data_IF_781528247524
#
_entry.id   IF_781528247524
#
_cell.length_a   1.000
_cell.length_b   1.000
_cell.length_c   1.000
_cell.angle_alpha   90.00
_cell.angle_beta   90.00
_cell.angle_gamma   90.00
#
_symmetry.space_group_name_H-M   'P 1'
#
loop_
_entity.id
_entity.type
_entity.pdbx_description
1 polymer ?
#
# COMPACT_ATOMS: atom_id res chain seq x y z
N UNK A 1 10.54 18.76 -11.77
CA UNK A 1 10.20 17.89 -10.93
C UNK A 1 8.76 16.94 -10.96
N UNK A 2 8.73 16.25 -10.34
CA UNK A 2 7.65 14.76 -10.71
C UNK A 2 7.23 14.69 -9.24
N UNK A 3 5.50 15.21 -9.45
CA UNK A 3 4.33 15.10 -8.75
C UNK A 3 4.21 13.29 -8.21
N UNK A 4 4.26 13.39 -7.27
CA UNK A 4 3.48 12.07 -6.32
C UNK A 4 2.66 11.96 -5.33
N UNK A 5 2.35 10.63 -5.24
CA UNK A 5 0.92 10.53 -3.84
C UNK A 5 -0.26 11.36 -3.97
N UNK A 6 -1.38 10.52 -3.99
CA UNK A 6 -3.19 10.92 -4.10
C UNK A 6 -3.62 11.41 -5.35
N UNK A 7 -2.47 11.00 -6.36
CA UNK A 7 -2.49 10.48 -8.16
C UNK A 7 -3.56 9.67 -8.48
N UNK A 8 -4.78 9.08 -8.52
CA UNK A 8 -5.63 8.11 -9.05
C UNK A 8 -6.72 7.88 -9.81
N UNK A 9 -6.54 9.49 -10.76
CA UNK A 9 -7.38 9.33 -12.10
C UNK A 9 -6.53 10.76 -13.24
N UNK A 10 -7.08 10.56 -14.50
CA UNK A 10 -6.56 11.68 -15.26
C UNK A 10 -6.82 12.89 -14.59
N UNK A 11 -8.00 13.59 -14.12
CA UNK A 11 -7.93 14.82 -13.51
C UNK A 11 -6.83 15.04 -12.87
N UNK A 12 -6.37 14.45 -11.99
CA UNK A 12 -5.17 14.41 -10.93
C UNK A 12 -3.91 14.59 -12.12
N UNK A 13 -3.77 14.10 -12.72
CA UNK A 13 -2.76 13.82 -13.71
C UNK A 13 -2.75 15.04 -14.71
N UNK A 14 -3.56 15.59 -15.13
CA UNK A 14 -3.81 16.59 -16.04
C UNK A 14 -3.49 17.99 -14.87
N UNK A 15 -3.88 18.25 -13.54
CA UNK A 15 -3.83 18.79 -12.52
C UNK A 15 -2.28 19.21 -12.09
N UNK A 16 -1.65 18.21 -11.76
CA UNK A 16 -0.09 18.25 -11.43
C UNK A 16 0.34 18.57 -12.73
N UNK A 17 0.26 18.32 -13.81
CA UNK A 17 1.36 18.81 -14.74
C UNK A 17 0.96 20.05 -15.64
N UNK A 18 -0.59 20.65 -15.36
CA UNK A 18 -0.30 22.57 -15.01
C UNK A 18 0.03 23.00 -14.26
N UNK A 19 0.26 22.22 -13.29
CA UNK A 19 0.65 23.18 -12.01
C UNK A 19 2.27 22.99 -12.33
N UNK A 20 2.70 22.62 -13.29
CA UNK A 20 4.23 22.50 -13.77
C UNK A 20 5.20 21.13 -13.50
N UNK A 21 4.62 20.11 -12.94
CA UNK A 21 5.14 19.22 -13.05
C UNK A 21 5.39 18.43 -14.53
N UNK A 22 6.53 17.55 -14.08
CA UNK A 22 7.23 17.35 -15.80
C UNK A 22 6.74 15.58 -15.90
N UNK A 23 6.13 15.14 -14.33
CA UNK A 23 5.83 13.93 -14.60
C UNK A 23 4.76 13.38 -13.49
N UNK A 24 3.96 12.40 -12.97
CA UNK A 24 3.14 11.80 -11.91
C UNK A 24 3.94 11.08 -12.10
N UNK A 25 3.97 10.64 -10.52
CA UNK A 25 4.43 9.17 -10.40
C UNK A 25 3.50 8.74 -9.22
N UNK A 26 2.17 7.26 -9.96
CA UNK A 26 1.05 6.72 -9.50
C UNK A 26 1.72 5.23 -8.74
N UNK A 27 1.28 5.32 -7.47
CA UNK A 27 1.64 3.64 -6.74
C UNK A 27 0.12 2.83 -6.61
N UNK A 28 -0.58 3.55 -6.04
CA UNK A 28 -1.91 2.68 -5.00
C UNK A 28 -2.31 2.26 -6.61
N UNK A 29 -3.02 3.35 -7.54
CA UNK A 29 -3.62 2.60 -9.07
C UNK A 29 -3.08 1.50 -9.81
N UNK A 30 -2.00 1.20 -9.89
CA UNK A 30 -1.29 -0.05 -10.13
C UNK A 30 -1.07 -0.55 -9.68
N UNK A 31 -1.50 -0.59 -8.19
CA UNK A 31 -1.52 -2.10 -7.47
C UNK A 31 -2.59 -2.79 -7.66
N UNK A 32 -4.04 -2.45 -8.97
CA UNK A 32 -5.03 -2.91 -9.32
C UNK A 32 -4.62 -3.68 -10.75
N UNK A 33 -3.54 -3.38 -11.15
CA UNK A 33 -2.89 -3.41 -12.39
C UNK A 33 -3.05 -5.23 -12.52
N UNK A 34 -3.73 -6.08 -13.63
CA UNK A 34 -3.99 -7.52 -13.65
C UNK A 34 -2.47 -8.39 -13.80
N UNK A 35 -1.69 -7.36 -14.33
CA UNK A 35 0.12 -7.76 -14.19
C UNK A 35 0.48 -7.93 -12.73
N UNK A 36 0.00 -7.63 -11.82
CA UNK A 36 0.59 -6.79 -10.26
C UNK A 36 0.54 -8.41 -9.34
N UNK A 37 1.04 -8.77 -9.10
CA UNK A 37 0.99 -10.16 -8.72
C UNK A 37 1.16 -10.25 -7.00
N UNK A 38 0.31 -9.25 -6.67
CA UNK A 38 -0.66 -8.93 -5.05
C UNK A 38 -1.26 -10.15 -4.78
N UNK A 39 -1.90 -10.13 -3.48
CA UNK A 39 -2.57 -11.41 -2.89
C UNK A 39 -3.63 -11.26 -3.29
N UNK A 40 -4.77 -11.55 -2.86
CA UNK A 40 -6.13 -11.69 -3.95
C UNK A 40 -6.87 -10.61 -2.57
N UNK A 41 -6.38 -11.49 -1.23
CA UNK A 41 -6.86 -10.74 -0.34
C UNK A 41 -6.73 -9.20 0.18
N UNK A 42 -5.18 -8.61 -0.20
CA UNK A 42 -4.97 -7.35 -0.70
C UNK A 42 -5.34 -6.72 -1.49
N UNK A 43 -5.84 -6.97 -2.80
CA UNK A 43 -6.54 -6.79 -3.93
C UNK A 43 -8.11 -6.49 -3.46
N UNK A 44 -8.48 -6.85 -2.73
CA UNK A 44 -10.12 -7.10 -2.46
C UNK A 44 -9.87 -5.96 -1.06
N UNK A 45 -9.32 -5.85 -0.74
CA UNK A 45 -8.95 -4.78 0.28
C UNK A 45 -9.01 -3.23 -0.44
N UNK A 46 -8.15 -2.99 -1.37
CA UNK A 46 -7.71 -2.53 -1.88
C UNK A 46 -8.97 -1.45 -2.97
N UNK A 47 -9.94 -2.03 -3.10
CA UNK A 47 -11.45 -2.23 -4.07
C UNK A 47 -12.30 -1.73 -2.93
N UNK A 48 -11.96 -2.38 -1.80
CA UNK A 48 -13.20 -1.78 -1.05
C UNK A 48 -12.88 -0.91 0.21
N UNK A 49 -11.38 -0.22 -0.12
CA UNK A 49 -11.09 0.76 0.36
C UNK A 49 -11.68 2.53 0.65
N UNK A 50 -12.01 3.67 0.98
CA UNK A 50 -12.25 4.43 1.02
C UNK A 50 -11.24 5.24 1.72
N UNK A 51 -11.16 6.76 1.04
CA UNK A 51 -9.76 7.65 1.11
C UNK A 51 -9.43 7.88 2.42
N UNK A 52 -9.82 7.72 4.00
CA UNK A 52 -9.98 8.24 5.30
C UNK A 52 -9.64 6.54 5.68
N UNK A 53 -9.24 5.48 4.69
CA UNK A 53 -8.68 4.14 5.09
C UNK A 53 -7.26 3.74 5.24
N UNK A 54 -6.38 4.38 4.30
CA UNK A 54 -5.20 4.80 4.66
C UNK A 54 -4.82 5.67 5.66
N UNK A 55 -3.87 4.97 6.48
CA UNK A 55 -3.68 5.73 7.73
C UNK A 55 -1.96 6.01 7.51
N UNK A 56 -1.07 7.12 7.73
CA UNK A 56 -0.25 7.72 8.02
C UNK A 56 0.60 6.48 9.41
N UNK A 57 1.25 6.50 9.11
CA UNK A 57 2.48 5.85 10.12
C UNK A 57 3.82 6.33 9.95
N UNK A 58 4.35 7.40 10.90
CA UNK A 58 5.77 7.51 11.11
C UNK A 58 6.67 6.00 10.61
N UNK A 59 6.17 5.42 11.40
CA UNK A 59 7.52 3.97 11.86
C UNK A 59 6.45 2.76 12.09
N UNK A 60 5.16 2.40 11.37
CA UNK A 60 4.98 0.94 12.02
C UNK A 60 5.53 -0.18 11.59
N UNK A 61 5.55 -0.36 9.61
CA UNK A 61 6.08 -0.77 9.26
C UNK A 61 7.92 -0.96 9.02
N UNK A 62 8.83 -0.73 10.15
CA UNK A 62 10.25 -0.54 9.97
C UNK A 62 11.52 -1.03 10.56
N UNK A 63 11.05 -2.72 10.43
CA UNK A 63 11.70 -3.71 10.29
C UNK A 63 12.59 -3.88 9.48
N UNK A 64 14.17 -3.45 9.49
CA UNK A 64 14.75 -3.51 8.55
C UNK A 64 14.65 -2.19 7.28
N UNK A 65 13.69 -1.47 8.00
CA UNK A 65 13.35 0.32 7.02
C UNK A 65 13.45 1.59 8.12
N UNK A 66 13.91 2.00 8.73
CA UNK A 66 13.75 2.60 9.95
C UNK A 66 13.81 4.20 9.44
N UNK A 67 12.68 4.95 10.21
CA UNK A 67 12.90 6.44 10.09
C UNK A 67 11.93 6.84 8.63
N UNK A 68 11.36 5.88 7.94
CA UNK A 68 10.41 5.27 6.45
C UNK A 68 8.87 5.97 6.60
N UNK A 69 8.25 6.81 6.78
CA UNK A 69 7.26 7.55 6.90
C UNK A 69 6.15 6.75 5.86
N UNK A 70 5.24 6.39 6.11
CA UNK A 70 4.33 5.63 4.96
C UNK A 70 2.95 5.24 5.20
N UNK A 71 2.21 5.43 4.42
CA UNK A 71 0.58 4.81 4.82
C UNK A 71 0.23 3.52 3.89
N UNK A 72 -0.54 3.08 4.59
CA UNK A 72 -0.90 1.40 4.50
C UNK A 72 -2.70 1.39 5.21
N UNK A 73 -3.23 0.25 4.39
CA UNK A 73 -4.44 0.19 4.90
C UNK A 73 -4.31 -0.26 6.29
N UNK A 74 -5.08 0.09 7.54
CA UNK A 74 -5.44 -0.37 9.12
C UNK A 74 -5.67 -1.76 9.05
N UNK A 75 -4.67 -2.73 9.78
CA UNK A 75 -4.89 -3.83 9.62
C UNK A 75 -4.74 -4.47 10.94
N UNK A 76 -5.08 -5.67 11.48
CA UNK A 76 -4.36 -6.13 13.17
C UNK A 76 -3.34 -5.80 13.60
N UNK A 77 -2.30 -5.53 13.04
CA UNK A 77 -0.75 -5.04 13.84
C UNK A 77 -0.61 -3.81 13.58
N UNK A 78 -1.37 -3.13 12.96
CA UNK A 78 -1.81 -1.19 13.27
C UNK A 78 -2.81 -1.02 14.64
N UNK A 79 -3.49 -1.93 14.57
CA UNK A 79 -4.45 -2.00 15.85
C UNK A 79 -3.61 -2.30 16.92
N UNK A 80 -2.88 -3.58 17.04
CA UNK A 80 -2.82 -4.00 18.01
C UNK A 80 -1.14 -3.13 19.12
N UNK A 81 -0.45 -2.62 17.69
CA UNK A 81 0.95 -1.24 17.99
C UNK A 81 -0.13 -0.17 18.72
N UNK A 82 -1.07 0.44 18.11
CA UNK A 82 -2.04 1.67 18.55
C UNK A 82 -2.63 1.16 20.09
N UNK A 83 -3.01 0.25 20.17
CA UNK A 83 -3.64 -0.09 21.64
C UNK A 83 -3.07 -0.38 22.64
N UNK A 84 -1.52 -0.97 22.29
CA UNK A 84 -0.70 -0.74 22.94
C UNK A 84 0.31 0.39 23.72
N UNK A 85 -0.31 1.82 22.66
CA UNK A 85 0.19 3.05 22.92
C UNK A 85 1.29 3.34 22.16
N UNK A 86 1.81 2.62 20.87
CA UNK A 86 2.60 2.64 19.94
C UNK A 86 3.94 2.54 20.80
N UNK A 87 4.26 1.77 20.76
CA UNK A 87 5.68 1.50 21.62
C UNK A 87 6.76 1.47 20.23
N UNK A 88 7.98 2.03 20.86
CA UNK A 88 9.33 1.00 19.73
C UNK A 88 9.39 0.15 19.68
N UNK A 89 10.16 -0.38 18.56
CA UNK A 89 9.96 -1.41 17.98
C UNK A 89 9.45 -2.55 18.90
N UNK A 90 11.07 -2.94 19.74
CA UNK A 90 11.57 -4.14 20.92
C UNK A 90 10.02 -4.41 21.88
N UNK A 91 9.50 -3.67 21.89
CA UNK A 91 8.49 -3.27 22.62
C UNK A 91 6.88 -3.60 22.38
N UNK A 92 6.69 -3.34 20.88
CA UNK A 92 5.72 -4.01 19.96
C UNK A 92 5.15 -5.30 20.56
N UNK A 93 3.61 -5.43 20.41
CA UNK A 93 2.89 -7.15 20.60
C UNK A 93 3.18 -7.49 19.56
N UNK A 94 4.07 -8.55 19.58
CA UNK A 94 4.28 -10.10 18.32
C UNK A 94 5.34 -9.70 17.22
N UNK A 95 6.29 -8.51 18.29
CA UNK A 95 7.83 -8.04 17.46
C UNK A 95 8.30 -9.40 17.71
N UNK A 96 9.11 -9.91 16.61
CA UNK A 96 9.52 -10.60 16.06
C UNK A 96 9.03 -12.39 15.79
N UNK A 97 7.63 -12.13 15.98
CA UNK A 97 6.68 -13.63 15.65
C UNK A 97 6.51 -13.58 14.50
N UNK A 98 7.24 -14.71 13.32
CA UNK A 98 7.13 -15.27 12.22
C UNK A 98 5.16 -14.91 11.85
N UNK A 99 4.49 -14.04 11.06
CA UNK A 99 3.26 -14.53 10.67
C UNK A 99 2.60 -14.82 9.45
N UNK A 100 3.51 -15.04 8.56
CA UNK A 100 3.45 -15.43 7.31
C UNK A 100 4.72 -15.89 6.55
N UNK A 101 4.84 -16.25 5.43
CA UNK A 101 5.77 -17.00 4.38
C UNK A 101 5.82 -16.25 2.94
N UNK A 102 6.86 -15.94 2.30
CA UNK A 102 6.41 -15.69 0.77
C UNK A 102 6.54 -17.27 0.21
N UNK A 103 6.23 -17.39 -1.03
CA UNK A 103 5.85 -18.05 -2.15
C UNK A 103 7.31 -18.88 -2.08
N UNK A 104 8.23 -18.17 -1.32
CA UNK A 104 9.92 -19.11 -1.52
C UNK A 104 9.82 -19.73 -0.56
N UNK A 105 9.07 -19.62 0.48
CA UNK A 105 9.14 -20.20 1.65
C UNK A 105 9.69 -19.09 2.80
N UNK A 106 10.22 -18.14 2.19
CA UNK A 106 10.94 -16.98 3.45
C UNK A 106 9.92 -16.79 4.40
N UNK A 107 10.39 -16.54 5.81
CA UNK A 107 9.44 -16.04 6.66
C UNK A 107 9.43 -14.66 6.37
N UNK A 108 8.03 -14.09 7.00
CA UNK A 108 7.71 -12.77 6.90
C UNK A 108 7.80 -12.22 8.45
N UNK A 109 8.25 -11.53 9.44
CA UNK A 109 7.88 -10.94 10.60
C UNK A 109 6.41 -9.73 10.59
N UNK A 110 6.38 -9.92 12.35
CA UNK A 110 5.52 -9.22 12.14
C UNK A 110 6.15 -7.48 12.31
N UNK A 111 5.75 -6.60 11.55
CA UNK A 111 5.80 -5.24 11.05
C UNK A 111 7.38 -4.84 10.08
N UNK A 112 7.23 -6.27 9.36
CA UNK A 112 8.03 -5.89 8.37
C UNK A 112 7.40 -4.98 6.77
N UNK A 113 8.06 -4.38 5.91
CA UNK A 113 7.48 -3.90 5.04
C UNK A 113 7.32 -4.70 4.35
N UNK A 114 7.26 -5.79 4.26
CA UNK A 114 6.39 -6.83 3.46
C UNK A 114 5.04 -6.99 3.24
N UNK A 115 4.42 -6.52 1.39
CA UNK A 115 3.04 -6.59 1.57
C UNK A 115 2.80 -7.91 0.72
N UNK A 116 1.76 -8.44 1.04
CA UNK A 116 1.11 -9.83 0.69
C UNK A 116 1.03 -10.01 -0.93
N UNK A 117 1.91 -10.98 -1.20
CA UNK A 117 2.06 -11.01 -2.64
C UNK A 117 1.64 -12.33 -3.05
N UNK A 118 1.16 -12.70 -4.54
CA UNK A 118 1.05 -14.29 -4.83
C UNK A 118 2.01 -15.33 -4.30
N UNK A 119 0.96 -16.63 -3.46
CA UNK A 119 1.61 -17.64 -2.81
C UNK A 119 2.25 -17.05 -1.61
N UNK A 120 1.74 -15.60 -1.30
CA UNK A 120 2.45 -15.65 0.20
C UNK A 120 1.46 -16.20 1.01
N UNK A 121 1.42 -16.71 2.81
CA UNK A 121 0.58 -17.62 3.39
C UNK A 121 0.57 -16.95 4.23
N UNK A 122 -0.41 -17.47 5.46
CA UNK A 122 -0.19 -17.12 6.77
C UNK A 122 -0.80 -16.13 7.32
N UNK A 123 -0.83 -15.13 8.55
CA UNK A 123 -2.02 -13.76 8.59
C UNK A 123 -1.75 -13.02 7.48
N UNK A 124 -2.19 -12.95 6.25
CA UNK A 124 -2.16 -12.21 5.48
C UNK A 124 -2.86 -10.65 5.59
N UNK A 125 -3.75 -10.32 6.41
CA UNK A 125 -4.64 -9.44 6.64
C UNK A 125 -3.70 -8.35 7.63
N UNK A 126 -2.47 -9.33 8.16
CA UNK A 126 -1.85 -8.61 9.32
C UNK A 126 -0.70 -7.65 8.82
N UNK A 127 -0.01 -8.06 7.39
CA UNK A 127 0.68 -7.80 6.48
C UNK A 127 0.73 -6.29 6.24
N UNK A 128 1.90 -5.50 5.55
CA UNK A 128 1.79 -4.11 5.18
C UNK A 128 1.09 -4.11 3.98
N UNK A 129 0.37 -3.51 3.97
CA UNK A 129 -0.93 -3.02 2.42
C UNK A 129 -0.70 -1.70 2.25
N UNK A 130 0.64 -1.44 1.75
CA UNK A 130 0.31 0.21 1.19
C UNK A 130 -0.80 0.26 0.27
N UNK A 131 -1.12 1.81 0.52
CA UNK A 131 -2.19 2.12 0.03
C UNK A 131 -2.07 4.08 0.09
N UNK A 132 -2.28 4.94 -0.72
CA UNK A 132 -2.38 6.55 -1.02
C UNK A 132 -3.84 6.72 -0.82
N UNK A 133 -3.82 7.59 -0.08
CA UNK A 133 -5.40 8.69 -0.70
C UNK A 133 -6.05 8.49 -1.40
N UNK A 134 -5.67 8.25 -3.00
CA UNK A 134 -6.07 8.07 -3.89
C UNK A 134 -6.99 6.77 -4.14
N UNK A 135 -6.67 5.64 -2.82
CA UNK A 135 -7.20 4.20 -3.02
C UNK A 135 -8.75 4.49 -3.48
N UNK A 136 -9.30 5.25 -3.09
CA UNK A 136 -11.04 5.69 -3.42
C UNK A 136 -11.19 5.59 -4.84
N UNK A 137 -10.26 6.17 -5.81
CA UNK A 137 -10.40 5.93 -6.85
C UNK A 137 -10.02 4.95 -7.81
N UNK A 138 -9.64 3.96 -6.76
CA UNK A 138 -8.94 3.10 -7.68
C UNK A 138 -9.94 1.40 -7.25
N UNK A 139 -10.73 1.26 -8.17
CA UNK A 139 -12.26 0.59 -8.30
C UNK A 139 -12.52 -0.94 -8.53
N UNK A 140 -11.32 -1.35 -9.45
CA UNK A 140 -11.34 -2.24 -10.58
C UNK A 140 -10.12 -2.52 -10.78
N UNK A 141 -9.55 -3.91 -11.32
CA UNK A 141 -8.61 -4.42 -11.81
C UNK A 141 -9.14 -4.55 -12.91
N UNK A 142 -7.80 -4.11 -13.99
CA UNK A 142 -7.40 -3.83 -15.19
C UNK A 142 -5.95 -4.19 -15.55
N UNK A 143 -6.15 -4.50 -16.94
CA UNK A 143 -4.41 -4.68 -17.49
C UNK A 143 -3.59 -3.18 -17.61
N UNK A 144 -2.51 -3.26 -17.53
CA UNK A 144 -1.42 -1.68 -16.99
C UNK A 144 -1.71 -1.03 -18.27
N UNK A 145 -2.03 -1.59 -19.23
CA UNK A 145 -2.49 -0.23 -20.92
C UNK A 145 -3.10 0.34 -20.62
N UNK A 146 -4.66 -0.04 -20.20
CA UNK A 146 -5.84 0.22 -20.10
C UNK A 146 -5.56 1.48 -18.69
N UNK A 147 -5.05 1.29 -17.70
CA UNK A 147 -4.67 2.27 -16.26
C UNK A 147 -4.14 3.23 -17.50
N UNK A 148 -2.84 3.03 -17.90
CA UNK A 148 -2.16 4.12 -18.42
C UNK A 148 -3.29 4.93 -19.80
N UNK A 149 -3.78 4.33 -20.56
CA UNK A 149 -4.62 5.35 -21.28
C UNK A 149 -5.69 5.85 -20.30
N UNK A 150 -6.63 5.51 -19.59
CA UNK A 150 -7.34 5.77 -18.84
C UNK A 150 -7.08 7.09 -18.08
N UNK A 151 -5.59 7.31 -17.54
CA UNK A 151 -4.78 8.39 -16.74
C UNK A 151 -4.70 9.40 -17.50
N UNK A 152 -4.00 9.04 -18.75
CA UNK A 152 -3.74 10.08 -20.13
C UNK A 152 -4.85 10.43 -20.97
N UNK A 153 -5.75 9.97 -20.58
CA UNK A 153 -7.38 10.58 -21.64
C UNK A 153 -7.58 12.14 -21.28
N UNK A 154 -7.11 13.12 -20.58
CA UNK A 154 -7.20 14.38 -20.60
C UNK A 154 -6.04 14.96 -21.03
N UNK A 155 -4.82 14.26 -21.60
CA UNK A 155 -3.46 15.16 -22.19
C UNK A 155 -3.78 15.66 -23.36
#
# INVERSE_FOLDING_TARGET
MIAAGGIGDSRGVAAVLALGAQAAWLGTRFLLAEEMPIHEDYRRRLIAAAETDPQLYANLYEVGWPDSPHRALRNSTANAWEAAGRPPLAQRPGAGDVIAHFASGEAIVRYEPAPPMVGTTGEIEALSMWAGQDVALARKSQPAADIVAELTSRL
#
